data_IF_396425760937
#
_entry.id   IF_396425760937
#
_cell.length_a   1.000
_cell.length_b   1.000
_cell.length_c   1.000
_cell.angle_alpha   90.00
_cell.angle_beta   90.00
_cell.angle_gamma   90.00
#
_symmetry.space_group_name_H-M   'P 1'
#
loop_
_entity.id
_entity.type
_entity.pdbx_description
1 polymer ?
#
# COMPACT_ATOMS: atom_id res chain seq x y z
N UNK A 1 -26.88 7.66 -11.62
CA UNK A 1 -27.59 6.74 -10.90
C UNK A 1 -26.11 6.35 -9.79
N UNK A 2 -26.93 6.79 -8.76
CA UNK A 2 -25.47 6.68 -7.37
C UNK A 2 -24.98 5.19 -6.80
N UNK A 3 -23.91 5.14 -6.92
CA UNK A 3 -23.67 4.22 -6.43
C UNK A 3 -23.54 3.83 -5.16
N UNK A 4 -24.92 2.91 -4.67
CA UNK A 4 -24.92 2.49 -3.66
C UNK A 4 -23.78 2.17 -2.56
N UNK A 5 -23.25 2.72 -1.54
CA UNK A 5 -22.10 2.08 -0.97
C UNK A 5 -22.53 0.72 -0.72
N UNK A 6 -21.09 -0.33 -1.39
CA UNK A 6 -21.19 -1.44 -0.94
C UNK A 6 -21.03 -1.45 0.49
N UNK A 7 -21.62 -2.32 1.81
CA UNK A 7 -21.89 -2.63 2.86
C UNK A 7 -20.36 -2.96 3.25
N UNK A 8 -19.38 -2.39 3.75
CA UNK A 8 -18.18 -2.29 3.95
C UNK A 8 -18.12 -3.27 5.42
N UNK A 9 -17.61 -4.17 5.59
CA UNK A 9 -17.11 -4.95 6.89
C UNK A 9 -16.87 -3.58 7.89
N UNK A 10 -17.06 -3.90 9.33
CA UNK A 10 -16.57 -3.41 10.64
C UNK A 10 -14.60 -3.70 10.40
N UNK A 11 -14.44 -4.40 10.03
CA UNK A 11 -13.09 -4.90 9.92
C UNK A 11 -12.45 -3.90 8.67
N UNK A 12 -12.69 -4.05 7.75
CA UNK A 12 -12.28 -3.03 6.22
C UNK A 12 -12.66 -1.36 6.64
N UNK A 13 -13.51 -1.52 7.77
CA UNK A 13 -13.58 0.23 7.99
C UNK A 13 -12.55 0.71 8.77
N UNK A 14 -11.85 -0.04 9.98
CA UNK A 14 -11.14 0.04 11.02
C UNK A 14 -9.87 -0.14 10.00
N UNK A 15 -9.37 -0.82 9.19
CA UNK A 15 -8.41 -1.15 8.50
C UNK A 15 -8.17 0.27 7.13
N UNK A 16 -8.88 0.62 6.55
CA UNK A 16 -9.08 1.57 5.69
C UNK A 16 -8.80 3.20 6.67
N UNK A 17 -10.01 3.37 7.57
CA UNK A 17 -9.31 4.31 8.59
C UNK A 17 -7.88 4.28 9.24
N UNK A 18 -7.16 3.05 9.61
CA UNK A 18 -6.38 3.38 9.92
C UNK A 18 -4.96 3.51 9.10
N UNK A 19 -5.21 3.07 7.53
CA UNK A 19 -4.11 3.30 6.59
C UNK A 19 -4.41 4.53 6.35
N UNK A 20 -5.25 4.87 6.67
CA UNK A 20 -6.02 6.88 6.38
C UNK A 20 -5.21 7.71 7.41
N UNK A 21 -5.01 7.34 8.14
CA UNK A 21 -4.56 8.25 8.91
C UNK A 21 -3.01 8.00 9.04
N UNK A 22 -2.72 6.98 8.98
CA UNK A 22 -0.97 6.29 9.05
C UNK A 22 -0.86 6.99 7.90
N UNK A 23 -1.33 6.77 6.34
CA UNK A 23 -0.85 7.62 5.40
C UNK A 23 -0.83 8.98 5.17
N UNK A 24 -1.82 9.47 6.28
CA UNK A 24 -1.91 11.02 6.01
C UNK A 24 -0.79 11.82 6.88
N UNK A 25 -0.24 11.08 8.32
CA UNK A 25 0.91 11.31 8.97
C UNK A 25 2.15 11.02 8.42
N UNK A 26 1.77 9.59 7.67
CA UNK A 26 3.42 9.73 7.08
C UNK A 26 3.76 10.55 5.80
N UNK A 27 2.76 11.05 5.06
CA UNK A 27 2.98 12.23 4.10
C UNK A 27 3.20 13.58 4.85
N UNK A 28 2.63 13.78 5.48
CA UNK A 28 3.02 14.86 6.46
C UNK A 28 4.56 15.21 7.05
N UNK A 29 4.43 13.58 7.84
CA UNK A 29 6.19 13.56 8.49
C UNK A 29 6.90 13.45 7.01
N UNK A 30 6.91 12.67 6.00
CA UNK A 30 7.69 12.85 4.97
C UNK A 30 8.27 14.46 4.29
N UNK A 31 6.61 14.98 3.97
CA UNK A 31 6.94 16.34 3.92
C UNK A 31 7.64 17.11 4.47
N UNK A 32 7.57 17.21 6.44
CA UNK A 32 8.64 18.26 6.43
C UNK A 32 9.96 17.90 6.90
N UNK A 33 10.33 16.54 6.76
CA UNK A 33 11.52 16.10 6.78
C UNK A 33 12.52 16.90 5.49
N UNK A 34 11.96 16.60 4.02
CA UNK A 34 12.07 17.21 3.03
C UNK A 34 12.44 18.30 3.48
N UNK A 35 11.29 19.65 3.56
CA UNK A 35 11.57 20.92 3.81
C UNK A 35 12.78 21.09 4.78
N UNK A 36 12.66 20.27 5.88
CA UNK A 36 13.87 19.94 6.66
C UNK A 36 15.42 20.03 6.59
N UNK A 37 15.09 18.97 5.59
CA UNK A 37 16.55 18.76 4.89
C UNK A 37 17.02 19.93 3.58
N UNK A 38 15.65 20.07 3.21
CA UNK A 38 16.35 21.39 1.52
C UNK A 38 16.99 22.76 2.55
N UNK A 39 16.17 23.25 3.93
CA UNK A 39 16.67 24.58 4.76
C UNK A 39 17.56 24.09 4.97
N UNK A 40 18.27 22.91 5.97
CA UNK A 40 19.50 22.75 6.34
C UNK A 40 20.65 22.51 4.89
N UNK A 41 20.22 22.09 3.95
CA UNK A 41 21.04 22.71 3.05
C UNK A 41 21.30 23.58 2.26
N UNK A 42 20.23 24.61 2.19
CA UNK A 42 20.56 25.84 1.70
C UNK A 42 20.74 27.20 2.27
N UNK A 43 20.21 26.63 3.74
CA UNK A 43 20.33 27.89 4.53
C UNK A 43 22.16 28.01 5.71
N UNK A 44 22.26 26.22 5.99
CA UNK A 44 23.35 26.07 6.69
C UNK A 44 24.41 25.43 6.01
N UNK A 45 24.26 25.24 4.54
CA UNK A 45 25.23 23.93 3.75
C UNK A 45 25.27 23.04 4.55
N UNK A 46 24.49 22.43 4.99
CA UNK A 46 25.04 20.94 5.80
C UNK A 46 23.76 20.30 5.14
N UNK A 47 24.42 19.10 4.87
CA UNK A 47 23.12 17.68 4.84
C UNK A 47 22.91 17.02 6.11
N UNK A 48 22.55 16.73 6.56
CA UNK A 48 22.41 15.20 7.43
C UNK A 48 22.73 13.88 7.12
N UNK A 49 23.38 13.25 7.48
CA UNK A 49 23.63 11.62 6.88
C UNK A 49 22.14 10.80 6.34
N UNK A 50 21.38 11.14 7.31
CA UNK A 50 20.31 10.10 6.87
C UNK A 50 19.21 11.00 6.35
N UNK A 51 19.31 11.92 5.59
CA UNK A 51 18.51 12.55 5.10
C UNK A 51 17.93 11.88 3.67
N UNK A 52 18.55 10.72 3.01
CA UNK A 52 18.31 10.09 1.97
C UNK A 52 17.24 8.82 2.23
N UNK A 53 17.74 8.16 3.64
CA UNK A 53 17.93 6.60 3.96
C UNK A 53 16.40 7.04 4.07
N UNK A 54 15.80 8.21 5.32
CA UNK A 54 14.61 8.18 6.39
C UNK A 54 13.24 8.36 5.71
N UNK A 55 13.74 9.49 4.86
CA UNK A 55 12.29 9.54 3.60
C UNK A 55 11.95 8.28 2.33
N UNK A 56 13.85 8.10 1.96
CA UNK A 56 13.19 7.03 0.91
C UNK A 56 12.41 5.55 2.12
N UNK A 57 12.83 5.50 3.14
CA UNK A 57 12.03 4.27 3.99
C UNK A 57 10.57 4.86 3.99
N UNK A 58 9.96 5.84 4.35
CA UNK A 58 9.21 6.26 5.01
C UNK A 58 7.93 6.87 3.87
N UNK A 59 8.86 6.93 2.60
CA UNK A 59 7.72 6.79 1.34
C UNK A 59 7.45 5.32 1.11
N UNK A 60 8.28 4.59 1.00
CA UNK A 60 7.97 2.73 1.00
C UNK A 60 6.94 2.46 1.89
N UNK A 61 6.88 2.59 2.65
CA UNK A 61 5.86 2.51 4.03
C UNK A 61 4.31 3.25 3.86
N UNK A 62 4.50 4.65 3.29
CA UNK A 62 3.26 5.29 2.86
C UNK A 62 2.85 5.13 1.89
N UNK A 63 3.10 4.55 1.09
CA UNK A 63 2.63 4.19 -0.54
C UNK A 63 2.05 2.66 -0.30
N UNK A 64 2.77 1.74 0.51
CA UNK A 64 2.18 0.53 0.70
C UNK A 64 0.83 0.22 1.57
N UNK A 65 0.98 1.31 2.75
CA UNK A 65 -0.12 1.72 3.84
C UNK A 65 -0.89 2.05 2.79
N UNK A 66 -1.23 3.19 1.52
CA UNK A 66 -1.90 3.68 0.79
C UNK A 66 -2.35 2.20 -0.29
N UNK A 67 -1.48 1.89 -0.84
CA UNK A 67 -2.22 0.74 -1.53
C UNK A 67 -2.91 -0.22 -0.87
N UNK A 68 -2.87 -0.43 0.28
CA UNK A 68 -4.10 -1.28 1.05
C UNK A 68 -5.26 -0.44 1.51
N UNK A 69 -5.64 1.02 1.79
CA UNK A 69 -6.62 1.60 1.34
C UNK A 69 -7.38 1.29 -0.21
N UNK A 70 -6.52 1.54 -1.35
CA UNK A 70 -6.99 1.71 -2.20
C UNK A 70 -7.75 -0.08 -2.64
N UNK A 71 -7.18 -1.17 -2.25
CA UNK A 71 -7.79 -2.46 -2.60
C UNK A 71 -9.15 -2.43 -1.53
N UNK A 72 -9.28 -1.68 -0.41
CA UNK A 72 -10.34 -1.83 0.65
C UNK A 72 -11.54 -1.06 -0.42
N UNK A 73 -11.29 -0.30 -0.99
CA UNK A 73 -12.35 1.24 -2.14
C UNK A 73 -12.77 0.34 -2.93
N UNK A 74 -11.62 -0.68 -4.07
CA UNK A 74 -12.09 -0.96 -4.94
C UNK A 74 -11.45 -0.12 -6.11
N UNK A 75 -10.86 0.56 -5.73
CA UNK A 75 -10.43 1.52 -6.41
C UNK A 75 -9.52 1.00 -7.68
N UNK A 76 -8.61 -0.23 -7.24
CA UNK A 76 -7.62 -0.84 -7.64
C UNK A 76 -8.07 -1.72 -9.47
N UNK A 77 -9.31 -2.03 -9.23
CA UNK A 77 -9.89 -3.16 -10.10
C UNK A 77 -10.63 -2.37 -10.53
N UNK A 78 -11.57 -1.18 -10.02
CA UNK A 78 -12.44 -1.27 -11.07
C UNK A 78 -12.22 0.82 -10.93
N UNK A 79 -11.44 0.71 -12.50
CA UNK A 79 -11.31 1.65 -13.06
C UNK A 79 -12.12 2.68 -13.49
N UNK A 80 -13.50 2.31 -13.42
CA UNK A 80 -14.73 2.40 -13.51
C UNK A 80 -15.10 2.28 -15.11
N UNK A 81 -13.72 1.62 -15.94
CA UNK A 81 -14.19 1.19 -17.20
C UNK A 81 -14.94 -0.36 -17.49
N UNK A 82 -14.72 -1.16 -16.47
CA UNK A 82 -15.41 -2.15 -16.34
C UNK A 82 -17.03 -2.01 -16.49
N UNK A 83 -17.61 -0.74 -15.93
CA UNK A 83 -19.27 -0.57 -15.86
C UNK A 83 -19.48 0.32 -17.06
N UNK A 84 -18.40 0.65 -17.70
CA UNK A 84 -18.25 1.64 -19.26
C UNK A 84 -18.81 0.84 -20.35
N UNK A 85 -17.87 -0.32 -20.73
CA UNK A 85 -17.74 -1.19 -21.42
C UNK A 85 -18.02 -2.28 -21.74
N UNK A 86 -18.92 -3.12 -19.99
CA UNK A 86 -19.14 -4.31 -20.30
C UNK A 86 -20.83 -4.03 -19.48
N UNK A 87 -21.81 -4.70 -20.84
CA UNK A 87 -23.65 -4.70 -20.44
C UNK A 87 -23.69 -4.96 -19.41
N UNK A 88 -24.47 -5.21 -18.48
CA UNK A 88 -25.06 -5.97 -17.35
C UNK A 88 -25.27 -7.47 -17.66
N UNK A 89 -25.07 -8.48 -17.43
CA UNK A 89 -25.36 -9.96 -17.86
C UNK A 89 -24.19 -11.06 -17.41
N UNK A 90 -24.34 -12.20 -17.38
CA UNK A 90 -23.96 -13.61 -17.35
C UNK A 90 -22.13 -12.93 -17.66
N UNK A 91 -22.06 -12.55 -18.64
CA UNK A 91 -20.01 -11.80 -18.73
C UNK A 91 -19.78 -10.91 -17.72
N UNK A 92 -20.32 -10.44 -17.28
CA UNK A 92 -19.82 -9.23 -16.30
C UNK A 92 -19.16 -10.09 -14.90
N UNK A 93 -20.65 -11.07 -14.29
CA UNK A 93 -20.01 -11.95 -13.53
C UNK A 93 -18.67 -12.60 -13.59
N UNK A 94 -18.29 -12.67 -14.81
CA UNK A 94 -17.38 -13.98 -15.14
C UNK A 94 -15.93 -13.19 -14.99
N UNK A 95 -16.13 -11.32 -15.72
CA UNK A 95 -15.13 -10.63 -15.80
C UNK A 95 -14.72 -10.26 -14.28
N UNK A 96 -15.74 -9.69 -13.17
CA UNK A 96 -16.11 -9.78 -11.78
C UNK A 96 -15.04 -10.92 -10.98
N UNK A 97 -15.83 -12.53 -11.03
CA UNK A 97 -14.81 -13.61 -10.67
C UNK A 97 -13.54 -13.47 -11.29
N UNK A 98 -12.85 -13.41 -12.47
CA UNK A 98 -11.95 -13.70 -12.97
C UNK A 98 -10.43 -11.91 -12.39
N UNK A 99 -11.31 -11.03 -12.27
CA UNK A 99 -10.54 -10.33 -11.61
C UNK A 99 -10.09 -10.24 -10.32
N UNK A 100 -10.80 -10.89 -9.35
CA UNK A 100 -11.03 -11.32 -8.02
C UNK A 100 -10.00 -12.43 -8.06
N UNK A 101 -10.02 -13.62 -8.75
CA UNK A 101 -8.96 -14.29 -8.27
C UNK A 101 -7.40 -14.40 -8.86
N UNK A 102 -7.35 -12.76 -9.83
CA UNK A 102 -6.29 -12.28 -10.72
C UNK A 102 -5.47 -11.67 -9.26
N UNK A 103 -6.58 -10.78 -8.62
CA UNK A 103 -5.94 -9.74 -7.35
C UNK A 103 -5.60 -10.82 -5.78
N UNK A 104 -6.23 -11.93 -5.53
CA UNK A 104 -5.49 -12.71 -4.77
C UNK A 104 -4.43 -13.45 -5.04
N UNK A 105 -4.37 -14.21 -6.59
CA UNK A 105 -3.17 -14.22 -7.16
C UNK A 105 -2.03 -13.39 -6.93
N UNK A 106 -2.23 -11.94 -7.08
CA UNK A 106 -1.02 -11.01 -7.38
C UNK A 106 -0.74 -10.89 -5.75
N UNK A 107 -1.50 -10.93 -4.67
CA UNK A 107 -1.10 -10.58 -3.58
C UNK A 107 -0.76 -12.30 -2.57
N UNK A 108 -0.70 -13.26 -3.01
CA UNK A 108 -0.15 -14.13 -2.60
C UNK A 108 1.09 -14.20 -3.71
N UNK A 109 1.31 -13.37 -5.06
CA UNK A 109 2.65 -13.69 -5.48
C UNK A 109 3.67 -12.19 -4.97
N UNK A 110 2.67 -11.23 -4.47
CA UNK A 110 3.52 -9.91 -3.46
C UNK A 110 4.03 -10.45 -2.25
N UNK A 111 3.51 -11.27 -1.67
CA UNK A 111 3.77 -11.85 0.11
C UNK A 111 4.94 -12.74 -0.37
N UNK A 112 4.52 -13.45 -1.51
CA UNK A 112 5.84 -14.51 -1.25
C UNK A 112 7.05 -14.15 -1.60
N UNK A 113 7.19 -12.84 -2.96
CA UNK A 113 8.39 -12.73 -3.17
C UNK A 113 9.19 -11.17 -2.30
N UNK A 114 7.90 -10.37 -1.69
CA UNK A 114 8.31 -10.03 -0.79
C UNK A 114 8.97 -10.45 0.59
N UNK A 115 8.67 -11.59 1.02
CA UNK A 115 9.34 -12.55 2.08
C UNK A 115 10.43 -12.59 1.86
N UNK A 116 10.90 -13.43 0.95
CA UNK A 116 12.00 -13.86 -0.40
C UNK A 116 13.11 -12.32 -0.33
N UNK A 117 12.85 -11.55 -0.75
CA UNK A 117 13.26 -10.25 -1.01
C UNK A 117 13.71 -9.98 0.71
N UNK A 118 12.95 -9.59 1.56
CA UNK A 118 12.76 -9.32 3.30
C UNK A 118 14.04 -10.23 3.67
N UNK A 119 13.41 -11.65 3.57
CA UNK A 119 14.70 -12.64 3.97
C UNK A 119 16.38 -12.03 3.47
N UNK A 120 16.18 -11.64 2.20
CA UNK A 120 17.51 -12.04 1.62
C UNK A 120 18.41 -10.74 1.97
N UNK A 121 17.81 -9.74 1.88
CA UNK A 121 18.19 -8.29 2.35
C UNK A 121 17.99 -8.33 3.91
N UNK A 122 17.75 -9.13 4.51
CA UNK A 122 18.15 -8.65 6.32
C UNK A 122 19.63 -8.71 7.00
N UNK A 123 20.01 -9.31 6.31
CA UNK A 123 21.66 -9.20 6.22
C UNK A 123 22.39 -8.10 5.79
N UNK A 124 22.05 -7.74 4.83
CA UNK A 124 22.27 -6.25 4.24
C UNK A 124 22.37 -5.02 5.60
N UNK A 125 23.07 -4.66 5.73
CA UNK A 125 23.21 -2.69 6.18
C UNK A 125 22.75 -2.14 4.87
N UNK A 126 22.25 -0.77 5.54
CA UNK A 126 21.77 0.36 4.95
C UNK A 126 23.49 1.42 4.62
N UNK A 127 23.88 2.04 4.16
CA UNK A 127 25.03 2.46 3.73
C UNK A 127 25.00 4.16 5.06
N UNK A 128 24.55 4.14 5.03
CA UNK A 128 24.47 5.33 6.16
C UNK A 128 23.88 5.29 7.88
N UNK A 129 22.96 4.67 7.87
CA UNK A 129 22.62 4.11 9.30
C UNK A 129 22.32 2.95 9.67
N UNK A 130 23.29 1.57 9.11
CA UNK A 130 23.87 0.84 9.52
C UNK A 130 22.41 0.03 9.93
N UNK A 131 21.39 0.40 9.21
CA UNK A 131 19.73 -0.64 9.69
C UNK A 131 19.30 -1.65 8.24
N UNK A 132 18.75 -2.46 8.69
CA UNK A 132 18.51 -3.92 7.80
C UNK A 132 18.14 -3.56 6.95
N UNK A 133 18.50 -3.61 5.03
CA UNK A 133 17.67 -3.21 3.94
C UNK A 133 16.93 -3.76 3.98
N UNK A 134 16.37 -4.78 4.93
CA UNK A 134 15.12 -5.74 4.67
C UNK A 134 13.64 -4.94 5.45
N UNK A 135 13.58 -3.80 5.79
CA UNK A 135 12.93 -3.04 6.79
C UNK A 135 12.46 -2.34 5.84
N UNK A 136 12.74 -2.15 4.63
CA UNK A 136 12.36 -1.51 3.41
C UNK A 136 11.50 -2.07 2.84
N UNK A 137 11.96 -3.76 2.12
CA UNK A 137 11.02 -4.62 1.94
C UNK A 137 10.27 -5.35 2.38
N UNK A 138 10.08 -5.46 3.71
CA UNK A 138 9.28 -5.75 5.05
C UNK A 138 7.57 -4.66 4.78
N UNK A 139 7.31 -3.54 4.51
CA UNK A 139 6.36 -3.57 3.88
C UNK A 139 5.38 -3.86 2.82
N UNK A 140 6.11 -4.85 1.68
CA UNK A 140 5.29 -5.76 0.85
C UNK A 140 5.01 -6.67 1.74
N UNK A 141 5.08 -7.93 2.41
CA UNK A 141 4.41 -9.40 2.74
C UNK A 141 3.49 -8.88 3.94
N UNK A 142 4.03 -7.37 4.49
CA UNK A 142 3.18 -6.86 5.94
C UNK A 142 1.67 -6.25 4.89
N UNK A 143 2.10 -5.55 4.07
CA UNK A 143 0.65 -4.63 3.36
C UNK A 143 -0.29 -5.71 2.55
N UNK A 144 0.73 -6.70 2.13
CA UNK A 144 0.35 -7.85 1.15
C UNK A 144 -0.86 -8.51 2.07
N UNK A 145 -0.57 -8.88 3.38
CA UNK A 145 -1.26 -9.80 4.44
C UNK A 145 -2.47 -8.87 4.46
N UNK A 146 -2.30 -7.31 4.99
CA UNK A 146 -3.44 -6.05 5.34
C UNK A 146 -4.76 -6.44 4.02
N UNK A 147 -4.49 -6.50 2.88
CA UNK A 147 -4.86 -6.37 1.85
C UNK A 147 -5.60 -7.20 1.60
N UNK A 148 -5.18 -8.67 1.82
CA UNK A 148 -5.66 -10.04 1.83
C UNK A 148 -6.76 -10.03 2.82
N UNK A 149 -6.65 -9.88 4.02
CA UNK A 149 -7.79 -9.80 5.11
C UNK A 149 -8.79 -8.60 4.96
N UNK A 150 -8.41 -7.85 4.05
CA UNK A 150 -9.59 -6.32 4.10
C UNK A 150 -10.20 -7.32 3.01
N UNK A 151 -9.79 -8.05 1.72
CA UNK A 151 -10.70 -8.24 0.99
C UNK A 151 -11.45 -9.40 0.99
N UNK A 152 -10.54 -10.41 1.95
CA UNK A 152 -11.49 -11.57 2.08
C UNK A 152 -12.74 -11.32 3.10
N UNK A 153 -12.62 -10.38 4.31
CA UNK A 153 -13.39 -9.39 4.91
C UNK A 153 -14.78 -9.15 4.36
N UNK A 154 -14.35 -8.25 2.76
CA UNK A 154 -15.22 -7.65 1.93
C UNK A 154 -16.50 -8.96 1.69
N UNK A 155 -15.17 -10.16 1.10
CA UNK A 155 -16.19 -10.92 0.65
C UNK A 155 -17.21 -12.01 1.40
N UNK A 156 -16.35 -12.17 2.41
CA UNK A 156 -17.25 -13.07 3.38
C UNK A 156 -18.90 -12.28 3.74
N UNK A 157 -18.95 -11.42 3.48
CA UNK A 157 -20.15 -10.50 3.69
C UNK A 157 -21.41 -10.36 2.14
N UNK A 158 -20.94 -10.90 1.30
CA UNK A 158 -21.45 -11.20 -0.01
C UNK A 158 -22.67 -12.09 -0.03
#
# INVERSE_FOLDING_TARGET
>A
MQNAPIPRSRISNAIDSVAGVLGGLGISTFTAIIVYVVICRYAFSFTPRWSEEVPRLLLVWVTFIGAVSAFIRNTHLCAGLTDLMVKPGRFRSFVALLARLASLLFLIVVFWSGWQITALTWSHETTVLSWPAGLSYLALPVTAVAAFVALVAVELRK
#
